data_IF_421529526417
#
_entry.id   IF_421529526417
#
_cell.length_a   1.000
_cell.length_b   1.000
_cell.length_c   1.000
_cell.angle_alpha   90.00
_cell.angle_beta   90.00
_cell.angle_gamma   90.00
#
_symmetry.space_group_name_H-M   'P 1'
#
loop_
_entity.id
_entity.type
_entity.pdbx_description
1 polymer ?
#
# COMPACT_ATOMS: atom_id res chain seq x y z
N UNK A 1 -10.64 -13.22 -5.77
CA UNK A 1 -10.98 -11.99 -5.78
C UNK A 1 -10.60 -11.22 -7.28
N UNK A 2 -11.79 -10.82 -7.70
CA UNK A 2 -10.88 -11.00 -9.00
C UNK A 2 -10.44 -10.28 -9.60
N UNK A 3 -9.96 -10.20 -10.56
CA UNK A 3 -8.72 -9.10 -11.49
C UNK A 3 -9.53 -9.33 -13.01
N UNK A 4 -9.67 -8.15 -13.80
CA UNK A 4 -10.22 -8.03 -15.32
C UNK A 4 -9.52 -9.59 -16.14
N UNK A 5 -9.10 -10.20 -15.81
CA UNK A 5 -8.23 -11.39 -16.31
C UNK A 5 -8.71 -12.60 -15.97
N UNK A 6 -9.70 -12.63 -14.66
CA UNK A 6 -10.39 -14.06 -14.17
C UNK A 6 -11.45 -14.41 -14.80
N UNK A 7 -11.79 -14.76 -16.20
CA UNK A 7 -13.37 -14.86 -16.81
C UNK A 7 -14.13 -15.69 -16.38
N UNK A 8 -13.56 -16.21 -15.53
CA UNK A 8 -15.07 -17.44 -14.75
C UNK A 8 -15.25 -17.09 -13.07
N UNK A 9 -15.23 -15.71 -12.30
CA UNK A 9 -15.36 -16.28 -11.32
C UNK A 9 -15.62 -14.74 -10.52
N UNK A 10 -15.89 -13.09 -11.75
CA UNK A 10 -16.07 -12.33 -11.13
C UNK A 10 -18.08 -11.74 -11.12
N UNK A 11 -18.79 -12.86 -9.65
CA UNK A 11 -19.57 -12.43 -9.69
C UNK A 11 -20.08 -11.24 -9.14
N UNK A 12 -21.10 -10.20 -9.96
CA UNK A 12 -21.02 -8.89 -9.59
C UNK A 12 -19.69 -8.14 -8.76
N UNK A 13 -18.59 -7.56 -9.85
CA UNK A 13 -18.13 -6.45 -9.13
C UNK A 13 -18.43 -5.29 -8.55
N UNK A 14 -17.87 -4.88 -7.66
CA UNK A 14 -18.42 -3.80 -7.04
C UNK A 14 -16.97 -2.90 -7.40
N UNK A 15 -17.52 -1.62 -7.50
CA UNK A 15 -16.09 -0.26 -7.70
C UNK A 15 -15.20 -0.37 -6.55
N UNK A 16 -13.96 -0.15 -6.89
CA UNK A 16 -12.89 0.04 -5.81
C UNK A 16 -11.64 1.05 -6.42
N UNK A 17 -11.59 1.76 -5.84
CA UNK A 17 -10.43 2.89 -6.54
C UNK A 17 -9.22 2.65 -5.29
N UNK A 18 -7.85 3.56 -5.65
CA UNK A 18 -6.86 3.56 -4.65
C UNK A 18 -5.75 4.24 -5.45
N UNK A 19 -5.36 5.56 -4.50
CA UNK A 19 -4.75 6.24 -5.01
C UNK A 19 -3.23 5.91 -4.62
N UNK A 20 -1.97 6.02 -5.64
CA UNK A 20 -0.98 5.44 -5.25
C UNK A 20 0.28 6.48 -5.39
N UNK A 21 1.26 6.65 -4.40
CA UNK A 21 2.25 7.15 -4.71
C UNK A 21 3.92 7.16 -4.21
N UNK A 22 4.27 6.94 -5.04
CA UNK A 22 6.01 6.55 -4.58
C UNK A 22 6.64 7.39 -3.62
N UNK A 23 6.86 6.83 -2.50
CA UNK A 23 7.99 7.42 -1.42
C UNK A 23 9.48 7.14 -1.99
N UNK A 24 10.00 6.12 -2.25
CA UNK A 24 11.24 5.57 -2.33
C UNK A 24 11.50 4.40 -3.39
N UNK A 25 12.34 4.57 -3.97
CA UNK A 25 12.89 3.08 -5.39
C UNK A 25 14.11 2.49 -4.25
N UNK A 26 14.48 1.61 -3.93
CA UNK A 26 15.32 0.76 -3.29
C UNK A 26 15.41 -1.24 -3.68
N UNK A 27 16.37 -1.67 -2.39
CA UNK A 27 16.01 -2.76 -2.19
C UNK A 27 15.87 -3.20 -1.11
N UNK A 28 15.28 -4.36 -0.84
CA UNK A 28 14.69 -5.35 0.32
C UNK A 28 15.75 -6.63 -0.03
N UNK A 29 16.35 -6.82 0.87
CA UNK A 29 17.15 -8.17 1.07
C UNK A 29 17.92 -8.35 -0.45
N UNK A 30 18.12 -7.57 -1.01
CA UNK A 30 19.23 -7.34 -2.45
C UNK A 30 18.11 -7.36 -3.46
N UNK A 31 17.15 -7.32 -3.84
CA UNK A 31 15.85 -7.90 -4.67
C UNK A 31 15.51 -6.43 -4.75
N UNK A 32 14.94 -5.73 -6.06
CA UNK A 32 14.03 -4.59 -6.48
C UNK A 32 12.65 -4.45 -5.77
N UNK A 33 12.43 -3.33 -5.16
CA UNK A 33 11.35 -3.33 -4.53
C UNK A 33 10.74 -1.58 -4.18
N UNK A 34 9.95 -0.93 -4.10
CA UNK A 34 9.41 0.36 -4.10
C UNK A 34 8.56 0.13 -2.72
N UNK A 35 8.85 1.58 -1.99
CA UNK A 35 8.21 1.73 -0.81
C UNK A 35 7.27 2.73 -1.45
N UNK A 36 5.78 2.71 -0.98
CA UNK A 36 4.77 3.54 -1.68
C UNK A 36 3.68 3.95 -0.42
N UNK A 37 3.10 5.13 -0.77
CA UNK A 37 1.98 5.70 0.06
C UNK A 37 0.60 5.08 -0.53
N UNK A 38 -0.03 4.87 0.27
CA UNK A 38 -1.72 3.97 -0.62
C UNK A 38 -2.73 4.85 -0.08
N UNK A 39 -3.81 5.04 -0.41
CA UNK A 39 -4.71 5.87 -0.20
C UNK A 39 -5.79 4.93 -0.59
N UNK A 40 -6.93 4.66 -0.26
CA UNK A 40 -8.28 3.67 -0.31
C UNK A 40 -8.76 4.39 -0.58
N UNK A 41 -9.62 5.24 -2.05
CA UNK A 41 -11.30 5.65 -1.78
C UNK A 41 -12.57 4.84 -1.50
N UNK A 42 -12.02 3.58 -1.23
CA UNK A 42 -13.00 2.60 -0.88
C UNK A 42 -12.44 1.42 -0.22
N UNK A 43 -13.03 1.09 0.54
CA UNK A 43 -13.22 -0.11 1.72
C UNK A 43 -13.04 -1.54 1.06
N UNK A 44 -12.53 -2.17 -0.10
CA UNK A 44 -13.24 -3.57 -0.05
C UNK A 44 -12.02 -4.63 0.43
N UNK A 45 -12.50 -5.33 0.66
CA UNK A 45 -11.53 -6.58 1.72
C UNK A 45 -10.77 -6.75 0.78
N UNK A 46 -9.12 -6.76 1.25
CA UNK A 46 -7.73 -6.61 0.91
C UNK A 46 -7.56 -5.78 -0.56
N UNK A 47 -8.47 -4.77 -0.84
CA UNK A 47 -8.39 -3.80 -1.92
C UNK A 47 -7.05 -3.28 -2.01
N UNK A 48 -6.05 -2.89 -1.54
CA UNK A 48 -4.98 -2.65 -1.91
C UNK A 48 -3.62 -3.62 -2.17
N UNK A 49 -4.07 -5.15 -1.52
CA UNK A 49 -3.04 -5.85 -1.60
C UNK A 49 -3.48 -6.43 -3.11
N UNK A 50 -4.59 -7.00 -3.47
CA UNK A 50 -5.13 -6.92 -5.23
C UNK A 50 -4.94 -5.87 -6.41
N UNK A 51 -4.85 -4.82 -5.40
CA UNK A 51 -4.73 -3.37 -6.61
C UNK A 51 -3.39 -3.65 -7.08
N UNK A 52 -2.55 -3.77 -6.09
CA UNK A 52 -0.65 -3.63 -6.01
C UNK A 52 -0.45 -5.55 -6.63
N UNK A 53 -1.07 -6.53 -6.71
CA UNK A 53 -1.14 -7.36 -7.53
C UNK A 53 -1.14 -7.58 -8.80
N UNK A 54 -3.11 -6.56 -9.14
CA UNK A 54 -2.97 -6.60 -10.39
C UNK A 54 -2.06 -5.36 -11.40
N UNK A 55 -1.87 -4.63 -10.74
CA UNK A 55 -0.55 -4.06 -11.75
C UNK A 55 0.64 -4.63 -11.88
N UNK A 56 1.30 -5.35 -11.47
CA UNK A 56 2.21 -6.45 -11.51
C UNK A 56 3.10 -6.23 -9.82
N UNK A 57 2.83 -5.34 -9.03
CA UNK A 57 3.41 -5.30 -8.01
C UNK A 57 3.29 -5.70 -6.44
N UNK A 58 3.01 -6.48 -6.56
CA UNK A 58 2.93 -7.64 -5.13
C UNK A 58 3.32 -7.18 -4.24
N UNK A 59 2.88 -6.99 -2.62
CA UNK A 59 3.27 -6.53 -1.63
C UNK A 59 4.21 -7.65 -1.35
N UNK A 60 4.97 -7.04 -0.63
CA UNK A 60 6.10 -8.21 -0.09
C UNK A 60 5.49 -9.05 1.32
N UNK A 61 5.73 -10.45 1.08
CA UNK A 61 4.78 -10.92 2.31
C UNK A 61 3.51 -11.18 2.40
N UNK A 62 3.09 -10.85 1.10
CA UNK A 62 1.55 -11.60 0.17
C UNK A 62 1.64 -13.12 -0.32
N UNK A 63 1.62 -13.91 0.80
CA UNK A 63 1.02 -15.21 0.60
C UNK A 63 -0.02 -15.54 -0.31
N UNK A 64 -0.77 -14.78 -0.36
CA UNK A 64 -2.19 -15.15 -0.74
C UNK A 64 -2.04 -14.28 -2.14
N UNK A 65 -1.32 -13.62 -2.70
CA UNK A 65 -1.18 -12.85 -3.71
C UNK A 65 -0.34 -12.79 -4.64
N UNK A 66 0.53 -13.43 -3.99
CA UNK A 66 2.36 -14.34 -4.52
C UNK A 66 2.19 -15.45 -5.21
N UNK A 67 0.97 -15.83 -5.47
CA UNK A 67 0.28 -17.28 -5.68
C UNK A 67 1.18 -18.32 -4.51
N UNK A 68 1.33 -18.40 -3.13
CA UNK A 68 1.54 -18.97 -2.33
C UNK A 68 3.24 -18.98 -2.43
N UNK A 69 3.99 -18.29 -2.99
CA UNK A 69 5.25 -17.82 -3.21
C UNK A 69 6.12 -16.93 -2.11
N UNK A 70 5.39 -16.33 -2.20
CA UNK A 70 6.17 -15.22 -1.24
C UNK A 70 5.66 -15.28 0.23
N UNK A 71 6.94 -16.66 1.18
CA UNK A 71 6.43 -16.57 2.58
C UNK A 71 7.58 -16.48 3.94
N UNK A 72 8.58 -14.98 2.92
CA UNK A 72 9.31 -14.02 3.10
C UNK A 72 9.48 -12.48 3.36
N UNK A 73 8.92 -11.75 4.10
CA UNK A 73 8.78 -12.49 4.94
C UNK A 73 7.47 -12.59 5.96
N UNK A 74 7.67 -13.26 7.18
CA UNK A 74 6.28 -13.78 7.77
C UNK A 74 5.07 -13.13 7.92
N UNK A 75 5.30 -11.69 7.62
CA UNK A 75 4.00 -11.19 7.38
C UNK A 75 3.94 -9.77 5.65
N UNK A 76 2.99 -9.51 5.85
CA UNK A 76 2.65 -8.78 5.23
C UNK A 76 3.28 -7.29 5.15
N UNK A 77 4.10 -6.58 3.96
CA UNK A 77 4.62 -5.27 4.02
C UNK A 77 3.44 -4.51 3.73
N UNK A 78 2.19 -4.31 4.89
CA UNK A 78 1.26 -3.17 4.38
C UNK A 78 1.17 -3.27 6.05
N UNK A 79 0.83 -1.16 5.89
CA UNK A 79 0.58 -0.77 7.48
C UNK A 79 -0.08 0.18 7.08
N UNK A 80 -1.04 0.11 8.11
CA UNK A 80 -2.18 1.66 8.44
C UNK A 80 -1.76 2.89 9.02
N UNK A 81 -0.94 3.53 8.28
CA UNK A 81 0.04 4.58 8.71
C UNK A 81 -0.90 6.01 8.97
N UNK A 82 -1.46 6.36 8.60
CA UNK A 82 -2.52 7.59 9.36
C UNK A 82 -4.10 7.29 9.33
N UNK A 83 -4.99 7.34 10.32
CA UNK A 83 -6.66 7.53 10.52
C UNK A 83 -6.72 8.61 10.60
N UNK A 84 -7.56 9.33 9.68
CA UNK A 84 -8.36 10.16 10.19
C UNK A 84 -9.88 10.13 10.29
N UNK A 85 -10.81 10.10 10.98
CA UNK A 85 -11.67 10.30 11.47
C UNK A 85 -12.54 11.36 11.90
N UNK A 86 -13.58 11.96 11.06
CA UNK A 86 -14.37 12.71 11.48
C UNK A 86 -15.09 12.47 11.91
N UNK A 87 -15.99 12.79 13.23
CA UNK A 87 -17.06 12.49 13.71
C UNK A 87 -17.34 13.72 14.36
N UNK A 88 -19.10 13.67 15.12
CA UNK A 88 -19.42 14.81 15.34
C UNK A 88 -19.13 15.40 17.28
N UNK A 89 -17.89 14.32 17.41
CA UNK A 89 -17.29 14.93 18.93
C UNK A 89 -15.71 15.43 18.46
N UNK A 90 -15.18 14.69 18.15
CA UNK A 90 -14.04 15.30 17.52
C UNK A 90 -13.24 14.69 15.73
N UNK A 91 -12.13 15.64 15.50
CA UNK A 91 -11.79 15.16 14.58
C UNK A 91 -10.22 14.60 15.13
N UNK A 92 -10.29 13.28 15.10
CA UNK A 92 -9.34 12.04 15.41
C UNK A 92 -8.22 12.54 13.80
N UNK A 93 -7.21 12.43 13.80
CA UNK A 93 -5.98 12.72 13.12
C UNK A 93 -4.56 12.17 13.78
N UNK A 94 -4.73 10.47 13.65
CA UNK A 94 -4.02 9.76 14.41
C UNK A 94 -2.73 9.24 13.21
N UNK A 95 -1.55 9.56 13.34
CA UNK A 95 -0.71 8.82 12.48
C UNK A 95 0.41 8.12 13.49
N UNK A 96 1.12 6.59 13.26
CA UNK A 96 2.12 6.12 13.78
C UNK A 96 3.66 6.45 13.02
N UNK A 97 4.32 5.99 13.61
CA UNK A 97 5.52 6.22 13.51
C UNK A 97 5.64 4.84 11.99
N UNK A 98 6.48 5.01 11.08
CA UNK A 98 6.68 4.41 9.84
C UNK A 98 7.95 3.14 10.23
N UNK A 99 6.76 1.93 10.19
CA UNK A 99 7.55 0.37 10.52
C UNK A 99 8.64 -0.02 9.47
N UNK A 100 8.73 0.77 8.44
CA UNK A 100 9.32 0.26 6.87
C UNK A 100 10.49 1.27 6.75
N UNK A 101 11.10 1.71 7.74
CA UNK A 101 12.07 3.14 7.52
C UNK A 101 13.23 2.03 7.68
N UNK A 102 14.77 2.72 7.43
CA UNK A 102 16.01 2.07 7.53
C UNK A 102 16.29 1.66 8.75
N UNK A 103 15.66 2.33 10.05
CA UNK A 103 16.23 2.08 11.60
C UNK A 103 15.80 0.85 12.22
N UNK A 104 15.14 0.12 11.54
CA UNK A 104 14.89 -1.99 11.68
C UNK A 104 15.57 -2.21 10.60
N UNK A 105 16.41 -3.33 11.56
CA UNK A 105 17.45 -4.01 10.65
C UNK A 105 16.89 -5.59 10.03
N UNK A 106 15.21 -5.75 10.56
CA UNK A 106 14.64 -6.87 9.96
C UNK A 106 13.92 -6.28 9.13
N UNK A 107 13.27 -5.05 8.83
CA UNK A 107 13.20 -4.44 7.63
C UNK A 107 13.91 -4.74 6.43
N UNK A 108 15.14 -4.76 6.31
CA UNK A 108 16.49 -5.07 5.75
C UNK A 108 16.28 -4.74 4.01
N UNK A 109 15.27 -3.03 4.06
CA UNK A 109 15.46 -2.00 3.39
C UNK A 109 16.39 -1.05 3.15
N UNK A 110 16.84 -1.24 1.88
CA UNK A 110 17.46 -0.17 1.02
C UNK A 110 17.42 0.96 0.67
N UNK A 111 16.88 1.96 0.51
CA UNK A 111 16.83 3.19 -0.22
C UNK A 111 17.87 4.04 -1.30
N UNK A 112 17.20 3.77 -2.46
CA UNK A 112 18.31 4.34 -3.77
C UNK A 112 17.93 5.10 -4.29
N UNK A 113 17.11 5.72 -4.22
CA UNK A 113 16.15 6.89 -4.73
C UNK A 113 15.14 7.23 -3.96
N UNK A 114 15.55 8.82 -3.71
CA UNK A 114 13.79 9.12 -2.67
C UNK A 114 13.42 10.18 -3.45
N UNK A 115 11.60 9.67 -4.30
CA UNK A 115 11.46 10.47 -4.86
C UNK A 115 10.44 11.46 -4.32
N UNK A 116 9.81 11.30 -2.60
CA UNK A 116 8.81 12.15 -1.77
C UNK A 116 9.18 11.51 -0.22
N UNK A 117 9.40 12.44 0.22
CA UNK A 117 9.65 12.57 1.84
C UNK A 117 7.96 12.17 2.39
N UNK A 118 8.04 11.48 3.51
CA UNK A 118 6.83 10.73 4.16
C UNK A 118 6.26 12.05 4.99
N UNK A 119 5.64 13.26 4.54
CA UNK A 119 5.19 14.37 5.70
C UNK A 119 3.92 14.84 4.70
N UNK A 120 3.56 15.80 5.86
CA UNK A 120 2.35 16.58 5.32
C UNK A 120 2.27 16.98 3.44
N UNK A 121 2.94 17.72 3.35
CA UNK A 121 2.85 17.72 1.62
C UNK A 121 1.97 16.41 0.78
N UNK A 122 3.16 15.63 1.13
CA UNK A 122 2.70 14.26 0.58
C UNK A 122 1.57 13.38 0.85
N UNK A 123 0.80 13.70 1.72
CA UNK A 123 -0.47 13.34 2.40
C UNK A 123 -1.53 14.20 1.61
N UNK A 124 -1.37 15.27 1.50
CA UNK A 124 -2.34 16.34 0.96
C UNK A 124 -2.19 15.56 -0.80
N UNK A 125 -0.81 15.71 -1.20
CA UNK A 125 -0.18 15.29 -2.63
C UNK A 125 -1.80 13.82 -2.86
N UNK A 126 -1.37 12.99 -1.95
CA UNK A 126 -2.76 11.62 -2.49
C UNK A 126 -3.76 11.64 -2.36
N UNK A 127 -4.22 12.84 -1.10
CA UNK A 127 -5.46 13.02 -1.14
C UNK A 127 -5.98 14.05 -2.44
N UNK A 128 -5.57 14.69 -2.87
CA UNK A 128 -5.86 15.12 -4.18
C UNK A 128 -5.81 14.28 -5.31
N UNK A 129 -5.42 13.93 -5.78
CA UNK A 129 -5.31 12.24 -6.29
C UNK A 129 -6.56 11.57 -6.46
N UNK A 130 -6.83 10.74 -5.13
CA UNK A 130 -8.23 10.59 -5.24
C UNK A 130 -9.43 11.22 -4.99
N UNK A 131 -9.57 12.31 -4.93
CA UNK A 131 -10.63 13.01 -5.37
C UNK A 131 -11.31 13.22 -6.58
N UNK A 132 -9.70 13.47 -7.47
CA UNK A 132 -10.06 13.17 -8.79
C UNK A 132 -10.13 11.69 -9.75
N UNK A 133 -10.57 10.89 -8.84
CA UNK A 133 -11.00 9.32 -9.54
C UNK A 133 -12.27 9.30 -9.27
#
# INVERSE_FOLDING_TARGET
MCTSDDVNCCDKPRCSSTAILVLERGLRDGKPATKILLRPGTGRRHQLRVHCYHIGHTIIGDYTYSNRQDVEPHRTFLHSLRLILENDLEKLDIITPDPFDTTDIMNKWKPITICQELNERTFQTIDQLITNI
#
